data_IF_833318916052
#
_entry.id   IF_833318916052
#
_cell.length_a   1.000
_cell.length_b   1.000
_cell.length_c   1.000
_cell.angle_alpha   90.00
_cell.angle_beta   90.00
_cell.angle_gamma   90.00
#
_symmetry.space_group_name_H-M   'P 1'
#
loop_
_entity.id
_entity.type
_entity.pdbx_description
1 polymer ?
#
# COMPACT_ATOMS: atom_id res chain seq x y z
N UNK A 1 -10.92 20.23 9.14
CA UNK A 1 -9.73 19.96 7.83
C UNK A 1 -9.42 18.42 8.05
N UNK A 2 -9.82 17.90 7.35
CA UNK A 2 -9.34 16.22 7.45
C UNK A 2 -8.56 16.37 6.76
N UNK A 3 -7.07 15.70 7.61
CA UNK A 3 -5.94 15.25 7.18
C UNK A 3 -5.70 14.06 6.28
N UNK A 4 -5.68 14.10 5.19
CA UNK A 4 -5.16 12.40 4.27
C UNK A 4 -4.34 11.74 4.54
N UNK A 5 -4.84 10.30 5.39
CA UNK A 5 -3.87 9.57 5.39
C UNK A 5 -3.61 8.73 4.76
N UNK A 6 -2.67 7.99 3.91
CA UNK A 6 -2.18 7.18 2.84
C UNK A 6 -2.06 5.76 3.25
N UNK A 7 -1.77 5.07 2.43
CA UNK A 7 -1.12 3.46 2.36
C UNK A 7 -0.71 3.16 1.20
N UNK A 8 0.29 2.15 1.14
CA UNK A 8 0.59 1.31 -0.33
C UNK A 8 -0.05 0.03 -0.36
N UNK A 9 -0.14 -0.38 -1.07
CA UNK A 9 -0.37 -1.49 -1.65
C UNK A 9 0.28 -2.61 -1.58
N UNK A 10 1.33 -3.63 -1.21
CA UNK A 10 2.40 -4.55 -1.50
C UNK A 10 3.16 -4.00 -3.02
N UNK A 11 2.37 -4.43 -3.96
CA UNK A 11 3.12 -4.63 -5.51
C UNK A 11 3.61 -2.87 -5.63
N UNK A 12 3.31 -1.99 -4.97
CA UNK A 12 3.86 -0.73 -5.28
C UNK A 12 5.23 -0.87 -4.37
N UNK A 13 5.37 -1.44 -3.03
CA UNK A 13 7.00 -1.58 -2.59
C UNK A 13 8.00 -2.77 -3.09
N UNK A 14 7.13 -3.99 -3.84
CA UNK A 14 7.77 -4.56 -5.01
C UNK A 14 8.60 -3.78 -6.03
N UNK A 15 7.75 -2.83 -6.48
CA UNK A 15 8.25 -2.14 -7.51
C UNK A 15 9.30 -0.88 -6.84
N UNK A 16 9.33 -0.76 -5.94
CA UNK A 16 10.48 0.68 -5.11
C UNK A 16 11.97 -0.13 -5.11
N UNK A 17 11.64 -1.32 -5.42
CA UNK A 17 13.16 -2.36 -4.83
C UNK A 17 13.48 -3.08 -6.48
N UNK A 18 12.53 -2.99 -7.11
CA UNK A 18 12.70 -4.07 -8.55
C UNK A 18 13.20 -3.13 -9.27
N UNK A 19 14.33 -3.14 -9.57
CA UNK A 19 14.94 -2.23 -11.21
C UNK A 19 14.72 -2.52 -12.14
N UNK A 20 14.14 -3.89 -12.24
CA UNK A 20 13.61 -4.65 -13.66
C UNK A 20 12.14 -4.40 -13.89
N UNK A 21 11.65 -3.67 -12.94
CA UNK A 21 10.24 -3.05 -13.41
C UNK A 21 10.21 -2.06 -14.15
N UNK A 22 11.08 -1.09 -14.46
CA UNK A 22 12.01 0.02 -15.22
C UNK A 22 10.85 1.35 -14.69
N UNK A 23 9.76 1.52 -16.05
CA UNK A 23 9.31 2.65 -15.09
C UNK A 23 8.41 2.44 -13.91
N UNK A 24 7.84 1.45 -14.09
CA UNK A 24 6.72 1.37 -12.27
C UNK A 24 8.26 1.11 -11.20
N UNK A 25 8.98 1.02 -11.24
CA UNK A 25 10.14 0.90 -10.60
C UNK A 25 10.50 2.50 -10.27
N UNK A 26 10.81 3.54 -11.25
CA UNK A 26 10.98 4.64 -11.08
C UNK A 26 9.88 5.25 -10.35
N UNK A 27 8.52 5.34 -10.62
CA UNK A 27 7.24 5.99 -10.31
C UNK A 27 6.90 5.52 -8.75
N UNK A 28 7.66 3.99 -8.47
CA UNK A 28 6.86 3.70 -7.47
C UNK A 28 8.81 3.94 -6.08
N UNK A 29 9.81 4.21 -6.52
CA UNK A 29 10.56 4.42 -5.89
C UNK A 29 9.89 5.99 -5.59
N UNK A 30 9.55 6.81 -6.58
CA UNK A 30 9.24 8.39 -6.41
C UNK A 30 8.59 8.53 -5.49
N UNK A 31 7.05 7.33 -5.10
CA UNK A 31 6.06 7.34 -4.57
C UNK A 31 6.52 7.24 -3.04
N UNK A 32 7.44 6.38 -2.79
CA UNK A 32 7.68 6.00 -1.34
C UNK A 32 8.96 7.28 -0.86
N UNK A 33 9.55 8.14 -1.79
CA UNK A 33 10.10 9.12 -1.15
C UNK A 33 9.19 10.04 -0.96
N UNK A 34 7.91 10.29 -2.00
CA UNK A 34 6.49 11.00 -1.24
C UNK A 34 6.26 10.81 -0.21
N UNK A 35 6.19 9.80 -0.18
CA UNK A 35 5.09 9.08 0.94
C UNK A 35 5.61 8.98 2.50
N UNK A 36 7.00 9.69 2.17
CA UNK A 36 7.59 9.74 4.06
C UNK A 36 7.26 11.41 4.18
N UNK A 37 6.85 12.14 3.46
CA UNK A 37 6.54 13.37 3.51
C UNK A 37 5.26 13.40 3.79
N UNK A 38 3.96 12.31 3.85
CA UNK A 38 2.73 12.42 3.90
C UNK A 38 2.52 12.07 5.51
N UNK A 39 1.55 11.94 5.55
CA UNK A 39 0.94 10.89 6.84
C UNK A 39 0.51 9.79 6.43
N UNK A 40 1.76 9.10 6.06
CA UNK A 40 1.53 7.66 5.66
C UNK A 40 1.71 6.24 6.74
N UNK A 41 0.86 5.47 6.42
CA UNK A 41 1.20 3.98 7.46
C UNK A 41 1.05 2.77 6.33
N UNK A 42 1.60 1.82 7.14
CA UNK A 42 2.20 0.79 6.15
C UNK A 42 1.12 -0.64 6.89
N UNK A 43 0.65 -1.91 6.16
CA UNK A 43 0.08 -2.52 6.92
C UNK A 43 1.19 -3.70 6.76
N UNK A 44 0.80 -4.12 8.20
CA UNK A 44 1.59 -5.05 8.14
C UNK A 44 1.63 -6.88 7.40
N UNK A 45 0.49 -6.63 7.21
CA UNK A 45 0.28 -7.34 5.41
C UNK A 45 1.18 -7.48 4.86
N UNK A 46 1.34 -5.83 3.86
CA UNK A 46 1.52 -5.67 2.68
C UNK A 46 3.37 -5.97 3.41
N UNK A 47 3.68 -5.70 4.38
CA UNK A 47 5.46 -5.63 4.42
C UNK A 47 5.51 -7.02 4.04
N UNK A 48 4.52 -8.29 5.13
CA UNK A 48 4.88 -9.55 5.11
C UNK A 48 4.78 -10.14 3.51
N UNK A 49 4.06 -9.70 2.47
CA UNK A 49 3.36 -10.06 1.34
C UNK A 49 4.75 -9.76 0.25
N UNK A 50 5.04 -8.79 0.98
CA UNK A 50 6.22 -7.78 -0.07
C UNK A 50 7.92 -8.87 0.55
N UNK A 51 8.25 -9.14 1.24
CA UNK A 51 9.21 -9.85 1.83
C UNK A 51 8.83 -11.47 0.70
N UNK A 52 7.79 -11.89 1.33
CA UNK A 52 7.33 -13.53 0.33
C UNK A 52 7.71 -12.90 -1.65
N UNK A 53 7.05 -11.70 -1.34
CA UNK A 53 7.23 -11.89 -3.20
C UNK A 53 8.37 -11.25 -3.97
N UNK A 54 9.48 -10.74 -2.70
CA UNK A 54 10.52 -10.56 -3.67
C UNK A 54 11.82 -11.69 -3.53
N UNK A 55 11.42 -12.36 -2.05
CA UNK A 55 12.12 -13.54 -2.30
C UNK A 55 12.03 -14.87 -2.98
N UNK A 56 10.83 -14.79 -2.99
CA UNK A 56 10.07 -15.87 -4.18
C UNK A 56 10.32 -15.72 -5.96
N UNK A 57 10.32 -14.44 -5.89
CA UNK A 57 10.71 -14.41 -7.55
C UNK A 57 12.49 -14.05 -7.86
N UNK A 58 13.04 -14.01 -6.93
CA UNK A 58 14.64 -13.61 -6.95
C UNK A 58 15.00 -12.18 -6.80
N UNK A 59 13.96 -11.29 -6.62
CA UNK A 59 14.11 -9.77 -6.45
C UNK A 59 14.98 -9.39 -6.00
N UNK A 60 15.19 -9.51 -4.48
CA UNK A 60 15.94 -9.10 -3.78
C UNK A 60 16.61 -10.64 -2.87
N UNK A 61 17.87 -10.83 -2.42
CA UNK A 61 17.86 -11.64 -1.47
C UNK A 61 17.40 -11.51 0.30
N UNK A 62 17.33 -12.83 1.15
CA UNK A 62 16.60 -12.67 2.11
C UNK A 62 17.07 -11.15 3.04
N UNK A 63 18.21 -11.53 3.16
CA UNK A 63 19.13 -10.56 4.25
C UNK A 63 18.57 -9.17 3.77
N UNK A 64 18.98 -8.70 2.51
CA UNK A 64 18.08 -7.29 1.64
C UNK A 64 16.85 -6.98 2.20
N UNK A 65 16.00 -8.13 1.91
CA UNK A 65 14.75 -7.80 2.14
C UNK A 65 14.11 -7.21 3.38
N UNK A 66 14.99 -8.35 3.86
CA UNK A 66 15.00 -8.16 6.10
C UNK A 66 14.99 -6.38 6.07
N UNK A 67 16.57 -6.46 5.81
CA UNK A 67 16.74 -4.71 5.98
C UNK A 67 16.15 -3.33 5.43
N UNK A 68 15.29 -3.85 4.27
CA UNK A 68 14.64 -2.82 3.41
C UNK A 68 13.07 -3.04 4.66
N UNK A 69 12.48 -4.00 5.13
CA UNK A 69 11.43 -4.16 6.46
C UNK A 69 11.59 -3.23 7.20
N UNK A 70 12.76 -3.59 7.74
CA UNK A 70 13.27 -2.73 8.90
C UNK A 70 13.80 -1.53 8.94
N UNK A 71 13.96 -1.11 8.08
CA UNK A 71 14.04 0.55 6.92
C UNK A 71 12.66 1.29 7.25
N UNK A 72 11.81 0.66 6.89
CA UNK A 72 10.39 0.89 6.16
C UNK A 72 9.83 0.80 7.86
N UNK A 73 9.57 0.01 9.04
CA UNK A 73 9.54 0.43 10.05
C UNK A 73 10.01 1.17 10.81
N UNK A 74 10.95 1.63 10.56
CA UNK A 74 11.42 3.01 11.28
C UNK A 74 11.59 4.11 10.54
N UNK A 75 10.91 4.12 9.57
CA UNK A 75 10.19 5.42 8.65
C UNK A 75 8.97 5.44 8.95
N UNK A 76 7.85 4.44 8.95
CA UNK A 76 6.55 4.27 8.96
C UNK A 76 6.00 3.40 9.95
N UNK A 77 4.67 4.46 10.25
CA UNK A 77 3.84 3.32 11.15
C UNK A 77 3.54 2.31 10.94
N UNK A 78 3.61 1.16 11.04
CA UNK A 78 2.87 0.07 10.84
C UNK A 78 1.54 -0.73 11.86
N UNK A 79 0.50 -0.86 11.07
CA UNK A 79 -0.68 -1.25 11.77
C UNK A 79 -1.16 -2.75 11.14
N UNK A 80 -1.75 -3.29 12.08
CA UNK A 80 -2.35 -4.92 12.03
C UNK A 80 -4.10 -4.87 11.57
N UNK A 81 -4.07 -5.33 11.39
CA UNK A 81 -5.83 -5.97 11.48
C UNK A 81 -5.99 -7.09 12.97
N UNK A 82 -7.63 -6.37 13.29
CA UNK A 82 -8.13 -6.82 14.29
C UNK A 82 -9.22 -8.13 13.70
N UNK A 83 -9.70 -8.86 14.89
CA UNK A 83 -10.69 -9.49 14.39
C UNK A 83 -11.58 -8.48 13.32
N UNK A 84 -12.12 -8.13 14.23
CA UNK A 84 -13.27 -6.87 13.55
C UNK A 84 -12.76 -6.80 11.93
N UNK A 85 -11.71 -6.36 11.72
CA UNK A 85 -11.19 -6.18 10.28
C UNK A 85 -11.46 -7.27 9.93
N UNK A 86 -11.35 -8.24 9.98
CA UNK A 86 -11.29 -9.41 9.20
C UNK A 86 -12.75 -9.97 9.16
N UNK A 87 -13.54 -9.21 10.04
CA UNK A 87 -14.98 -9.46 9.70
C UNK A 87 -15.51 -8.28 8.40
N UNK A 88 -14.96 -7.44 8.66
CA UNK A 88 -15.02 -6.56 7.65
C UNK A 88 -14.94 -6.67 6.32
N UNK A 89 -13.42 -7.39 6.24
CA UNK A 89 -13.35 -7.66 5.07
C UNK A 89 -13.93 -8.82 4.57
N UNK A 90 -14.05 -9.87 4.98
CA UNK A 90 -15.19 -10.75 4.44
C UNK A 90 -16.79 -10.54 3.97
N UNK A 91 -17.12 -9.03 5.01
CA UNK A 91 -18.47 -8.74 4.15
C UNK A 91 -18.30 -7.82 2.73
N UNK A 92 -16.45 -7.65 2.63
CA UNK A 92 -16.77 -6.78 1.42
C UNK A 92 -16.53 -7.79 0.45
N UNK A 93 -15.84 -8.82 0.30
CA UNK A 93 -16.12 -9.87 -0.33
C UNK A 93 -17.40 -10.63 -0.61
N UNK A 94 -18.24 -10.70 -0.19
CA UNK A 94 -19.59 -11.43 -0.21
C UNK A 94 -20.11 -10.31 -0.79
N UNK A 95 -20.00 -8.93 -0.72
CA UNK A 95 -21.30 -7.84 -0.94
C UNK A 95 -20.86 -7.29 -2.12
N UNK A 96 -19.23 -7.19 -2.65
CA UNK A 96 -18.20 -6.42 -3.82
C UNK A 96 -17.76 -6.96 -4.45
N UNK A 97 -17.23 -8.54 -4.12
CA UNK A 97 -16.72 -9.43 -4.97
C UNK A 97 -15.40 -8.89 -5.13
N UNK A 98 -15.02 -8.62 -3.89
CA UNK A 98 -13.34 -8.25 -4.17
C UNK A 98 -12.64 -9.57 -3.81
N UNK A 99 -11.24 -9.43 -3.98
CA UNK A 99 -10.58 -10.61 -3.65
C UNK A 99 -10.50 -9.95 -1.72
N UNK A 100 -9.72 -11.43 -1.30
CA UNK A 100 -9.85 -11.56 0.36
C UNK A 100 -9.01 -10.72 0.17
N UNK A 101 -8.00 -10.71 -0.09
CA UNK A 101 -6.21 -10.15 0.53
C UNK A 101 -6.27 -8.76 0.24
N UNK A 102 -7.24 -7.92 -0.70
CA UNK A 102 -7.24 -7.02 -1.12
C UNK A 102 -8.09 -6.38 -0.15
N UNK A 103 -9.53 -6.96 0.23
CA UNK A 103 -10.42 -6.76 0.96
C UNK A 103 -9.79 -6.51 2.36
N UNK A 104 -8.48 -7.82 2.79
CA UNK A 104 -8.16 -7.39 4.21
C UNK A 104 -7.00 -6.01 4.35
N UNK A 105 -6.30 -5.93 2.83
CA UNK A 105 -5.72 -4.79 2.87
C UNK A 105 -7.02 -3.32 3.36
N UNK A 106 -7.89 -3.50 2.38
CA UNK A 106 -8.45 -1.91 2.38
C UNK A 106 -9.31 -1.74 4.09
N UNK A 107 -9.43 -3.06 4.86
CA UNK A 107 -9.92 -3.22 6.06
C UNK A 107 -9.29 -2.59 7.07
N UNK A 108 -8.00 -3.22 6.75
CA UNK A 108 -6.96 -2.59 7.71
C UNK A 108 -6.56 -1.10 7.93
N UNK A 109 -6.79 -0.55 6.66
CA UNK A 109 -6.35 0.45 5.98
C UNK A 109 -7.69 1.62 6.31
N UNK A 110 -9.05 1.18 6.79
CA UNK A 110 -10.23 1.83 6.50
C UNK A 110 -10.16 2.17 8.63
N UNK A 111 -9.63 1.00 9.23
CA UNK A 111 -9.32 0.50 10.88
C UNK A 111 -8.62 2.18 10.75
N UNK A 112 -7.54 1.79 10.51
CA UNK A 112 -6.49 3.02 10.70
C UNK A 112 -6.81 4.61 10.27
N UNK A 113 -7.58 4.66 9.87
CA UNK A 113 -8.42 6.03 9.42
C UNK A 113 -7.64 6.60 7.96
N UNK A 114 -7.18 5.15 7.02
CA UNK A 114 -6.83 6.19 6.04
C UNK A 114 -8.16 6.43 4.98
N UNK A 115 -7.59 7.16 4.58
CA UNK A 115 -8.38 7.98 3.13
C UNK A 115 -7.95 7.60 1.63
N UNK A 116 -6.68 7.41 1.71
CA UNK A 116 -6.19 7.28 0.20
C UNK A 116 -5.26 6.04 0.13
N UNK A 117 -5.79 4.74 -0.14
CA UNK A 117 -4.94 3.82 -0.73
C UNK A 117 -5.04 4.13 -2.27
N UNK A 118 -3.33 3.76 -2.34
CA UNK A 118 -2.74 3.59 -3.26
C UNK A 118 -2.29 2.09 -3.79
N UNK A 119 -3.08 1.46 -4.79
CA UNK A 119 -3.07 -0.26 -5.26
C UNK A 119 -3.10 0.52 -6.59
N UNK A 120 -2.55 -0.64 -7.51
CA UNK A 120 -2.86 -1.32 -8.92
C UNK A 120 -3.92 -2.65 -8.80
N UNK A 121 -4.59 -2.89 -7.93
CA UNK A 121 -5.18 -4.31 -7.79
C UNK A 121 -7.00 -3.82 -8.12
N UNK A 122 -7.29 -2.59 -7.39
CA UNK A 122 -8.61 -2.23 -7.60
C UNK A 122 -8.88 -0.99 -9.01
N UNK A 123 -10.14 -1.18 -9.11
CA UNK A 123 -10.72 -0.17 -10.15
C UNK A 123 -10.34 1.77 -10.07
N UNK A 124 -9.59 1.84 -10.56
CA UNK A 124 -9.18 3.03 -10.11
C UNK A 124 -10.21 3.94 -10.09
N UNK A 125 -9.18 5.11 -9.10
CA UNK A 125 -10.73 6.04 -8.64
C UNK A 125 -12.19 5.26 -8.26
N UNK A 126 -12.01 4.59 -7.44
CA UNK A 126 -13.14 3.84 -6.85
C UNK A 126 -13.06 4.60 -5.38
N UNK A 127 -14.45 4.48 -4.75
CA UNK A 127 -14.61 4.82 -3.44
C UNK A 127 -15.58 4.09 -2.29
N UNK A 128 -14.77 3.12 -1.78
CA UNK A 128 -15.00 2.37 -0.91
C UNK A 128 -15.13 2.49 0.64
N UNK A 129 -16.54 2.93 1.48
CA UNK A 129 -16.50 3.08 2.96
C UNK A 129 -15.60 4.44 3.23
N UNK A 130 -16.18 5.47 2.52
CA UNK A 130 -14.76 6.20 2.28
C UNK A 130 -13.31 6.36 2.21
N UNK A 131 -12.88 4.81 1.54
CA UNK A 131 -11.45 5.07 1.48
C UNK A 131 -11.23 5.00 -0.27
N UNK A 132 -10.83 6.40 -0.32
CA UNK A 132 -10.42 6.37 -2.07
C UNK A 132 -9.37 5.20 -2.52
N UNK A 133 -9.72 5.48 -3.50
CA UNK A 133 -8.74 3.61 -4.41
C UNK A 133 -8.35 4.16 -5.42
N UNK A 134 -6.86 4.59 -5.71
CA UNK A 134 -6.06 5.16 -6.66
C UNK A 134 -5.29 4.41 -6.91
N UNK A 135 -5.13 4.51 -8.55
CA UNK A 135 -3.49 3.71 -8.93
C UNK A 135 -2.63 4.51 -9.36
N UNK A 136 -1.61 4.82 -8.77
CA UNK A 136 -0.46 5.99 -8.70
C UNK A 136 0.11 6.30 -10.18
N UNK A 137 0.45 4.91 -10.42
CA UNK A 137 1.27 4.90 -11.77
C UNK A 137 1.07 5.36 -12.95
N UNK A 138 -0.89 5.32 -13.13
CA UNK A 138 -1.38 6.05 -14.58
C UNK A 138 -1.85 7.79 -13.85
N UNK A 139 -1.16 8.32 -12.65
CA UNK A 139 -1.18 9.85 -11.89
C UNK A 139 0.13 10.40 -12.51
N UNK A 140 0.11 11.41 -13.21
CA UNK A 140 0.85 12.11 -13.47
C UNK A 140 1.33 13.59 -12.22
N UNK A 141 0.68 13.28 -11.95
CA UNK A 141 1.18 14.69 -10.67
C UNK A 141 0.78 14.22 -9.12
N UNK A 142 2.24 13.06 -8.73
CA UNK A 142 1.81 12.34 -7.81
C UNK A 142 1.91 13.46 -6.47
N UNK A 143 3.01 14.47 -6.14
CA UNK A 143 2.93 15.45 -5.16
C UNK A 143 1.58 15.77 -5.12
N UNK A 144 0.33 16.26 -5.90
CA UNK A 144 -0.93 16.63 -5.84
C UNK A 144 -1.61 15.88 -5.30
N UNK A 145 -1.43 14.13 -5.77
CA UNK A 145 -2.41 13.41 -5.49
C UNK A 145 -2.42 12.81 -3.65
N UNK A 146 -0.92 12.99 -3.68
CA UNK A 146 -0.87 12.77 -1.82
C UNK A 146 -0.91 14.19 -0.87
N UNK A 147 -1.28 15.29 -1.72
CA UNK A 147 -1.76 16.44 -0.99
C UNK A 147 -0.04 17.18 -0.50
N UNK A 148 0.78 17.39 -0.86
CA UNK A 148 1.92 17.74 -1.08
C UNK A 148 2.58 18.89 -1.79
N UNK A 149 1.29 19.60 -2.20
CA UNK A 149 1.49 20.77 -3.27
C UNK A 149 1.19 22.33 -2.05
#
# INVERSE_FOLDING_TARGET
MSAQRITLDTNLLVYAVDTSARDRHAKALKLVELALKADCILTLQALGEFYFAVTRKGKLPAAEAKAQIEAWQDLFAVVVAKPSTLNRAITATVSRQIGFWDAMLWATARDAGVTLLLSENFSDESVLDGVRIVNPLVHKDLPGLLGLN
#
